data_IF_937957559095
#
_entry.id   IF_937957559095
#
_cell.length_a   1.000
_cell.length_b   1.000
_cell.length_c   1.000
_cell.angle_alpha   90.00
_cell.angle_beta   90.00
_cell.angle_gamma   90.00
#
_symmetry.space_group_name_H-M   'P 1'
#
loop_
_entity.id
_entity.type
_entity.pdbx_description
1 polymer ?
#
# COMPACT_ATOMS: atom_id res chain seq x y z
N UNK A 1 1.25 3.10 -15.99
CA UNK A 1 0.61 1.86 -14.87
C UNK A 1 0.84 2.27 -13.61
N UNK A 2 2.62 3.80 -13.12
CA UNK A 2 3.05 3.42 -11.78
C UNK A 2 2.45 3.41 -10.35
N UNK A 3 0.88 4.28 -10.52
CA UNK A 3 0.52 4.22 -9.53
C UNK A 3 -1.07 2.80 -9.29
N UNK A 4 -0.77 2.07 -10.52
CA UNK A 4 -2.02 1.25 -10.24
C UNK A 4 -1.82 0.15 -8.95
N UNK A 5 -0.68 -0.18 -8.70
CA UNK A 5 -0.41 -1.33 -7.85
C UNK A 5 -0.31 -0.76 -6.06
N UNK A 6 -0.06 0.96 -5.88
CA UNK A 6 -0.35 1.44 -4.75
C UNK A 6 -1.96 1.63 -4.21
N UNK A 7 -2.49 2.29 -5.64
CA UNK A 7 -4.15 2.24 -5.28
C UNK A 7 -4.92 1.20 -4.98
N UNK A 8 -4.55 0.06 -5.70
CA UNK A 8 -5.48 -1.00 -5.39
C UNK A 8 -5.01 -1.87 -4.05
N UNK A 9 -3.79 -1.56 -3.83
CA UNK A 9 -3.29 -1.90 -1.84
C UNK A 9 -3.93 -1.26 -1.19
N UNK A 10 -3.92 0.08 -1.28
CA UNK A 10 -4.88 1.01 -0.08
C UNK A 10 -6.07 0.39 -0.62
N UNK A 11 -6.59 0.30 -1.56
CA UNK A 11 -8.14 0.22 -1.69
C UNK A 11 -8.42 -1.29 -1.32
N UNK A 12 -7.66 -2.39 -1.43
CA UNK A 12 -7.89 -3.49 -0.64
C UNK A 12 -7.89 -3.74 0.93
N UNK A 13 -6.75 -2.86 1.20
CA UNK A 13 -6.89 -2.04 2.87
C UNK A 13 -8.26 -1.72 3.15
N UNK A 14 -8.48 -0.91 2.43
CA UNK A 14 -10.23 -0.41 2.83
C UNK A 14 -10.92 -0.99 3.12
N UNK A 15 -10.90 -1.89 1.99
CA UNK A 15 -12.05 -2.51 2.00
C UNK A 15 -12.20 -3.60 3.53
N UNK A 16 -11.16 -4.45 3.21
CA UNK A 16 -10.55 -5.63 4.15
C UNK A 16 -11.33 -4.53 5.83
N UNK A 17 -10.99 -3.19 5.85
CA UNK A 17 -11.13 -2.87 7.31
C UNK A 17 -12.37 -2.55 7.35
N UNK A 18 -13.21 -2.55 6.47
CA UNK A 18 -14.67 -1.66 6.24
C UNK A 18 -15.18 -3.26 6.25
N UNK A 19 -15.15 -4.31 6.02
CA UNK A 19 -15.77 -5.31 5.92
C UNK A 19 -15.81 -5.82 7.39
N UNK A 20 -14.57 -6.15 7.87
CA UNK A 20 -14.29 -6.91 9.03
C UNK A 20 -15.03 -5.88 10.63
N UNK A 21 -15.95 -4.53 10.43
CA UNK A 21 -16.01 -3.75 10.70
C UNK A 21 -17.54 -4.24 10.90
N UNK A 22 -18.20 -4.47 9.47
CA UNK A 22 -20.02 -4.82 9.29
C UNK A 22 -20.05 -6.38 9.60
N UNK A 23 -19.03 -7.12 9.68
CA UNK A 23 -19.68 -8.43 10.00
C UNK A 23 -18.99 -9.04 11.32
N UNK A 24 -20.25 -9.20 12.02
CA UNK A 24 -20.13 -9.95 13.68
C UNK A 24 -19.53 -11.33 13.19
N UNK A 25 -18.66 -11.83 14.08
CA UNK A 25 -18.34 -13.53 13.76
C UNK A 25 -16.83 -13.30 12.33
N UNK A 26 -17.16 -13.03 11.36
CA UNK A 26 -16.52 -12.98 10.36
C UNK A 26 -15.36 -12.21 10.00
N UNK A 27 -13.88 -12.41 10.06
CA UNK A 27 -12.93 -11.84 9.41
C UNK A 27 -12.11 -12.19 8.46
N UNK A 28 -11.96 -10.88 7.50
CA UNK A 28 -11.34 -11.29 6.36
C UNK A 28 -9.93 -10.48 7.06
N UNK A 29 -8.83 -12.42 6.76
CA UNK A 29 -7.56 -12.32 7.32
C UNK A 29 -6.80 -12.44 6.16
N UNK A 30 -5.45 -12.18 5.74
CA UNK A 30 -4.65 -12.82 5.28
C UNK A 30 -4.26 -14.13 5.41
N UNK A 31 -4.02 -15.11 5.00
CA UNK A 31 -3.75 -16.36 5.04
C UNK A 31 -2.65 -16.96 5.72
N UNK A 32 -1.75 -15.86 5.16
CA UNK A 32 -0.60 -16.14 5.79
C UNK A 32 0.20 -15.19 7.47
N UNK A 33 -0.86 -14.43 8.04
CA UNK A 33 -0.78 -12.91 8.47
C UNK A 33 -0.43 -14.08 9.73
N UNK A 34 -0.53 -15.05 10.26
CA UNK A 34 0.22 -16.22 11.45
C UNK A 34 1.52 -16.30 11.07
N UNK A 35 1.89 -16.37 10.32
CA UNK A 35 2.98 -16.36 10.10
C UNK A 35 4.33 -15.22 10.02
N UNK A 36 3.54 -14.11 10.02
CA UNK A 36 4.23 -13.05 9.67
C UNK A 36 4.06 -11.93 10.94
N UNK A 37 3.19 -12.46 11.84
CA UNK A 37 2.58 -12.05 13.58
C UNK A 37 2.14 -13.09 14.14
N UNK A 38 2.75 -14.35 13.92
CA UNK A 38 2.57 -15.37 15.42
C UNK A 38 1.32 -14.91 16.92
N UNK A 39 1.88 -13.39 17.53
CA UNK A 39 0.77 -12.76 18.27
C UNK A 39 -0.48 -12.74 17.99
N UNK A 40 -0.83 -12.71 16.70
CA UNK A 40 -2.40 -12.49 16.45
C UNK A 40 -2.46 -13.86 16.13
N UNK A 41 -2.51 -14.72 16.53
CA UNK A 41 -2.67 -16.57 16.03
C UNK A 41 -3.87 -16.73 16.95
N UNK A 42 -4.79 -17.00 16.50
CA UNK A 42 -6.35 -17.42 17.41
C UNK A 42 -7.03 -16.27 17.94
N UNK A 43 -6.59 -15.03 17.37
CA UNK A 43 -7.42 -13.56 17.71
C UNK A 43 -8.08 -12.84 16.33
N UNK A 44 -8.98 -13.77 15.76
CA UNK A 44 -9.63 -12.80 14.69
C UNK A 44 -9.83 -11.41 14.23
N UNK A 45 -9.47 -10.73 15.68
CA UNK A 45 -9.54 -9.20 15.57
C UNK A 45 -7.96 -8.77 14.63
N UNK A 46 -6.97 -9.22 15.82
CA UNK A 46 -5.64 -9.45 15.68
C UNK A 46 -5.58 -9.39 13.87
N UNK A 47 -5.60 -10.69 13.65
CA UNK A 47 -5.37 -11.31 12.20
C UNK A 47 -6.34 -9.96 11.73
N UNK A 48 -7.58 -9.70 11.29
CA UNK A 48 -8.08 -8.53 10.59
C UNK A 48 -7.20 -7.25 10.60
N UNK A 49 -6.98 -6.88 11.51
CA UNK A 49 -5.71 -5.29 11.77
C UNK A 49 -4.54 -6.13 11.37
N UNK A 50 -3.74 -7.06 12.00
CA UNK A 50 -2.21 -7.65 10.41
C UNK A 50 -2.91 -7.14 9.19
N UNK A 51 -3.77 -7.61 8.25
CA UNK A 51 -4.05 -7.87 7.56
C UNK A 51 -4.11 -6.69 6.94
N UNK A 52 -4.72 -5.84 7.74
CA UNK A 52 -5.45 -4.58 6.80
C UNK A 52 -3.68 -3.56 6.80
N UNK A 53 -2.70 -3.68 8.15
CA UNK A 53 -1.65 -3.43 8.29
C UNK A 53 -0.80 -3.67 6.88
N UNK A 54 -0.76 -4.87 6.72
CA UNK A 54 0.23 -5.30 5.23
C UNK A 54 -0.38 -4.51 4.34
N UNK A 55 -1.11 -4.87 4.00
CA UNK A 55 -1.80 -3.85 2.77
C UNK A 55 -1.66 -2.51 2.73
N UNK A 56 -1.66 -1.88 3.61
CA UNK A 56 -1.41 -0.16 3.75
C UNK A 56 0.26 0.00 4.06
N UNK A 57 0.97 -1.00 4.41
CA UNK A 57 2.31 -1.09 4.50
C UNK A 57 3.19 -1.01 2.97
N UNK A 58 2.62 -2.02 2.22
CA UNK A 58 2.73 -2.47 1.09
C UNK A 58 2.35 -1.38 -0.14
N UNK A 59 1.12 -0.72 0.56
CA UNK A 59 0.64 0.15 -0.94
C UNK A 59 1.05 1.43 -0.34
N UNK A 60 1.45 1.95 0.41
CA UNK A 60 2.66 3.11 1.04
C UNK A 60 3.56 3.53 0.35
N UNK A 61 4.87 1.65 0.57
CA UNK A 61 5.94 1.99 0.29
C UNK A 61 5.71 2.13 -1.41
N UNK A 62 5.17 1.11 -1.76
CA UNK A 62 4.48 1.43 -3.15
C UNK A 62 4.01 2.77 -3.90
N UNK A 63 3.67 3.41 -3.13
CA UNK A 63 3.33 4.84 -3.45
C UNK A 63 4.48 5.89 -3.12
N UNK A 64 5.02 5.76 -2.39
CA UNK A 64 6.52 6.65 -1.68
C UNK A 64 7.58 6.28 -3.33
N UNK A 65 7.85 4.96 -3.36
CA UNK A 65 8.40 4.42 -4.56
C UNK A 65 7.97 4.86 -6.14
N UNK A 66 6.48 5.02 -6.18
CA UNK A 66 6.39 5.72 -7.34
C UNK A 66 6.21 7.53 -7.41
N UNK A 67 6.36 7.73 -6.25
CA UNK A 67 6.06 9.61 -6.43
C UNK A 67 7.83 9.49 -6.62
N UNK A 68 8.55 9.04 -6.07
CA UNK A 68 10.14 9.14 -5.99
C UNK A 68 10.50 9.24 -7.03
N UNK A 69 9.81 8.52 -8.63
CA UNK A 69 10.72 7.83 -9.74
C UNK A 69 9.99 9.00 -10.29
N UNK A 70 8.52 9.69 -9.94
CA UNK A 70 8.02 10.61 -10.98
C UNK A 70 8.50 12.07 -10.57
N UNK A 71 9.59 12.19 -9.29
CA UNK A 71 10.16 13.42 -9.06
C UNK A 71 11.46 13.23 -10.02
N UNK A 72 12.15 12.21 -10.03
CA UNK A 72 13.45 12.03 -11.03
C UNK A 72 13.12 12.40 -12.45
N UNK A 73 11.91 11.80 -13.26
CA UNK A 73 11.58 11.71 -14.07
C UNK A 73 11.90 13.55 -14.17
N UNK A 74 11.21 14.17 -13.39
CA UNK A 74 10.76 15.46 -13.57
C UNK A 74 11.93 16.25 -13.73
N UNK A 75 12.59 16.05 -12.83
CA UNK A 75 13.91 17.21 -12.85
C UNK A 75 14.74 16.69 -13.48
N UNK A 76 14.84 15.67 -14.25
CA UNK A 76 15.41 14.95 -15.66
C UNK A 76 14.86 16.38 -16.84
N UNK A 77 13.49 16.16 -17.19
CA UNK A 77 12.81 17.25 -17.96
C UNK A 77 12.95 18.41 -17.61
N UNK A 78 13.35 19.02 -16.64
CA UNK A 78 13.60 20.03 -16.55
C UNK A 78 14.67 20.30 -16.75
N UNK A 79 15.94 19.47 -16.70
CA UNK A 79 17.46 19.87 -16.72
C UNK A 79 17.36 20.00 -18.19
N UNK A 80 16.92 19.15 -19.11
CA UNK A 80 17.12 18.84 -20.29
C UNK A 80 16.83 20.23 -20.83
N UNK A 81 15.52 20.81 -20.43
CA UNK A 81 14.61 21.97 -21.11
C UNK A 81 15.58 23.66 -20.81
N UNK A 82 16.42 23.56 -19.30
CA UNK A 82 17.25 24.69 -19.32
C UNK A 82 18.33 24.17 -20.26
N UNK A 83 19.08 23.08 -20.58
CA UNK A 83 20.20 23.26 -21.43
C UNK A 83 19.66 23.49 -22.88
N UNK A 84 18.38 22.99 -23.32
CA UNK A 84 18.10 23.44 -24.63
C UNK A 84 18.13 25.11 -24.78
N UNK A 85 17.55 25.98 -24.00
CA UNK A 85 17.58 27.71 -23.59
C UNK A 85 18.93 28.15 -23.59
N UNK A 86 19.90 27.55 -23.04
CA UNK A 86 20.94 28.46 -23.15
C UNK A 86 21.82 28.37 -25.07
N UNK A 87 21.88 29.44 -25.48
CA UNK A 87 22.56 29.54 -26.83
C UNK A 87 24.45 29.45 -26.88
#
# INVERSE_FOLDING_TARGET
>A
MRFVSPVLMLSAAAFVYWNNQQQEGTVLAFPFISTLWPAAEGDPVKMGQGTVALFVGVGVLSLIRALSRLRRDRQEALNEASESTTP
#
